data_IF_583450671308
#
_entry.id   IF_583450671308
#
_cell.length_a   1.000
_cell.length_b   1.000
_cell.length_c   1.000
_cell.angle_alpha   90.00
_cell.angle_beta   90.00
_cell.angle_gamma   90.00
#
_symmetry.space_group_name_H-M   'P 1'
#
loop_
_entity.id
_entity.type
_entity.pdbx_description
1 polymer ?
#
# COMPACT_ATOMS: atom_id res chain seq x y z
N UNK A 1 -2.62 -34.07 69.47
CA UNK A 1 -2.37 -32.19 69.50
C UNK A 1 -1.66 -32.23 67.83
N UNK A 2 -2.28 -32.13 66.86
CA UNK A 2 -1.71 -32.34 65.70
C UNK A 2 -1.30 -30.44 65.53
N UNK A 3 0.03 -29.88 65.49
CA UNK A 3 0.33 -28.95 65.23
C UNK A 3 0.77 -28.99 63.41
N UNK A 4 -0.01 -27.56 63.00
CA UNK A 4 -0.23 -27.60 61.32
C UNK A 4 0.48 -26.50 60.70
N UNK A 5 1.85 -27.22 59.93
CA UNK A 5 2.68 -26.09 59.56
C UNK A 5 2.53 -25.43 58.38
N UNK A 6 2.28 -24.32 58.75
CA UNK A 6 1.68 -23.12 58.16
C UNK A 6 2.81 -22.59 56.97
N UNK A 7 2.26 -23.09 55.48
CA UNK A 7 3.67 -23.21 54.89
C UNK A 7 3.69 -21.48 54.24
N UNK A 8 4.80 -20.38 54.74
CA UNK A 8 5.19 -19.03 54.22
C UNK A 8 5.79 -19.60 52.92
N UNK A 9 4.88 -18.91 51.74
CA UNK A 9 5.37 -18.75 50.63
C UNK A 9 6.07 -17.48 50.58
N UNK A 10 7.48 -17.83 50.49
CA UNK A 10 8.24 -16.76 50.09
C UNK A 10 7.72 -16.28 48.50
N UNK A 11 7.51 -15.00 48.88
CA UNK A 11 7.31 -14.33 47.16
C UNK A 11 8.32 -13.50 46.69
N UNK A 12 9.31 -14.27 46.30
CA UNK A 12 10.39 -13.64 44.77
C UNK A 12 9.91 -12.80 44.48
N UNK A 13 10.35 -11.20 45.24
CA UNK A 13 10.15 -10.21 44.19
C UNK A 13 11.27 -9.62 43.51
N UNK A 14 11.03 -9.05 42.09
CA UNK A 14 12.09 -8.72 40.96
C UNK A 14 12.52 -7.55 41.68
N UNK A 15 14.05 -7.75 41.54
CA UNK A 15 15.22 -6.61 41.80
C UNK A 15 15.16 -5.43 40.77
N UNK A 16 15.07 -4.89 41.75
CA UNK A 16 15.06 -3.00 40.90
C UNK A 16 16.23 -3.24 39.78
N UNK A 17 17.21 -4.40 39.96
CA UNK A 17 18.68 -3.87 38.98
C UNK A 17 17.88 -4.75 37.70
N UNK A 18 17.10 -6.03 37.92
CA UNK A 18 16.59 -6.68 36.75
C UNK A 18 15.44 -5.46 35.95
N UNK A 19 14.96 -4.84 36.59
CA UNK A 19 14.37 -4.24 35.74
C UNK A 19 14.49 -3.06 34.67
N UNK A 20 15.91 -2.78 35.64
CA UNK A 20 16.49 -1.45 34.67
C UNK A 20 17.12 -1.83 33.68
N UNK A 21 18.12 -3.39 33.45
CA UNK A 21 18.77 -4.01 32.68
C UNK A 21 17.78 -4.33 31.08
N UNK A 22 16.25 -4.70 31.25
CA UNK A 22 15.00 -5.34 30.94
C UNK A 22 14.81 -3.57 30.21
N UNK A 23 14.72 -2.54 30.55
CA UNK A 23 14.49 -1.46 29.87
C UNK A 23 15.19 -1.13 29.44
N UNK A 24 16.25 -1.23 29.67
CA UNK A 24 17.94 -0.56 28.66
C UNK A 24 17.81 -1.45 27.59
N UNK A 25 17.83 -2.48 27.60
CA UNK A 25 17.64 -3.64 26.18
C UNK A 25 16.30 -3.38 25.36
N UNK A 26 15.38 -3.30 26.16
CA UNK A 26 14.18 -2.59 25.23
C UNK A 26 14.65 -1.43 24.47
N UNK A 27 14.92 -0.95 24.95
CA UNK A 27 15.24 1.19 24.57
C UNK A 27 16.19 0.76 23.34
N UNK A 28 17.25 -0.08 23.56
CA UNK A 28 18.13 -0.46 22.35
C UNK A 28 17.33 -0.92 21.23
N UNK A 29 17.31 -2.07 21.48
CA UNK A 29 15.85 -2.69 20.65
C UNK A 29 15.09 -2.01 19.38
N UNK A 30 14.30 -1.46 20.37
CA UNK A 30 13.08 -0.54 19.61
C UNK A 30 13.76 0.63 19.02
N UNK A 31 14.78 1.16 19.21
CA UNK A 31 15.85 2.21 18.39
C UNK A 31 15.62 1.73 17.17
N UNK A 32 16.28 0.70 17.19
CA UNK A 32 16.94 0.29 15.85
C UNK A 32 15.73 -0.39 14.86
N UNK A 33 14.36 -0.99 15.59
CA UNK A 33 13.56 -1.45 14.39
C UNK A 33 12.87 -0.08 14.19
N UNK A 34 12.33 0.90 14.61
CA UNK A 34 12.33 2.15 13.88
C UNK A 34 12.72 2.73 12.47
N UNK A 35 13.86 2.98 12.66
CA UNK A 35 14.86 3.09 11.32
C UNK A 35 14.10 2.52 9.95
N UNK A 36 13.79 0.87 10.59
CA UNK A 36 13.86 -0.05 9.24
C UNK A 36 12.30 0.29 8.80
N UNK A 37 11.13 0.80 10.06
CA UNK A 37 9.93 0.57 9.90
C UNK A 37 9.25 1.93 8.43
N UNK A 38 9.48 2.66 8.66
CA UNK A 38 9.61 3.85 7.38
C UNK A 38 9.48 3.02 6.00
N UNK A 39 10.95 2.92 5.56
CA UNK A 39 11.16 2.08 4.36
C UNK A 39 10.05 0.52 3.94
N UNK A 40 9.91 -0.11 5.12
CA UNK A 40 9.04 -1.58 5.00
C UNK A 40 7.73 -0.69 4.77
N UNK A 41 7.42 0.49 5.04
CA UNK A 41 5.81 0.68 5.38
C UNK A 41 5.45 1.17 3.62
N UNK A 42 6.25 2.05 3.57
CA UNK A 42 6.11 2.70 1.31
C UNK A 42 6.22 1.09 0.64
N UNK A 43 6.89 0.52 0.72
CA UNK A 43 7.25 -0.72 0.11
C UNK A 43 5.46 -1.60 0.42
N UNK A 44 5.07 -1.52 1.41
CA UNK A 44 3.92 -2.35 1.83
C UNK A 44 2.69 -1.55 1.16
N UNK A 45 2.98 -0.24 0.91
CA UNK A 45 1.72 0.74 0.58
C UNK A 45 1.93 0.57 -1.20
N UNK A 46 3.33 0.82 -1.58
CA UNK A 46 3.18 0.45 -3.01
C UNK A 46 3.03 -0.89 -3.30
N UNK A 47 2.84 -2.35 -2.92
CA UNK A 47 2.38 -2.79 -3.20
C UNK A 47 0.77 -3.26 -2.90
N UNK A 48 0.33 -2.57 -2.10
CA UNK A 48 -1.11 -1.92 -2.29
C UNK A 48 -1.75 -1.61 -3.52
N UNK A 49 -1.00 -0.19 -3.86
CA UNK A 49 -0.91 0.55 -4.92
C UNK A 49 -1.05 -0.73 -6.33
N UNK A 50 0.03 -1.29 -6.58
CA UNK A 50 0.26 -2.44 -7.30
C UNK A 50 -0.93 -3.37 -7.28
N UNK A 51 -1.56 -3.85 -6.52
CA UNK A 51 -3.09 -4.43 -6.11
C UNK A 51 -4.06 -3.31 -6.71
N UNK A 52 -4.31 -2.28 -6.22
CA UNK A 52 -5.55 -1.47 -6.29
C UNK A 52 -5.80 -1.16 -8.10
N UNK A 53 -4.37 -0.80 -8.43
CA UNK A 53 -4.29 -0.71 -10.10
C UNK A 53 -4.50 -1.99 -10.78
N UNK A 54 -4.27 -3.13 -10.37
CA UNK A 54 -4.85 -4.48 -11.29
C UNK A 54 -6.33 -4.80 -11.21
N UNK A 55 -6.77 -4.15 -10.02
CA UNK A 55 -8.50 -4.13 -9.79
C UNK A 55 -8.99 -3.19 -11.05
N UNK A 56 -8.27 -1.34 -11.11
CA UNK A 56 -8.78 -1.12 -11.77
C UNK A 56 -8.74 -1.27 -13.20
N UNK A 57 -7.53 -1.96 -13.85
CA UNK A 57 -8.11 -3.09 -15.12
C UNK A 57 -9.12 -3.77 -15.22
N UNK A 58 -9.07 -4.71 -14.22
CA UNK A 58 -10.55 -5.25 -14.23
C UNK A 58 -11.85 -4.81 -14.25
N UNK A 59 -11.88 -3.70 -13.59
CA UNK A 59 -13.20 -2.99 -13.38
C UNK A 59 -13.42 -2.37 -14.66
N UNK A 60 -12.66 -1.86 -15.29
CA UNK A 60 -12.72 -0.82 -16.47
C UNK A 60 -12.68 -2.11 -18.01
N UNK A 61 -12.09 -3.29 -17.72
CA UNK A 61 -12.22 -3.97 -18.81
C UNK A 61 -13.59 -4.46 -18.87
N UNK A 62 -14.09 -4.86 -17.57
CA UNK A 62 -15.47 -5.02 -17.22
C UNK A 62 -16.46 -4.28 -17.68
N UNK A 63 -15.76 -2.96 -17.67
CA UNK A 63 -17.13 -1.89 -18.29
C UNK A 63 -17.17 -1.70 -19.38
N UNK A 64 -15.71 -2.18 -20.41
CA UNK A 64 -15.82 -1.89 -21.67
C UNK A 64 -16.65 -3.47 -21.95
N UNK A 65 -16.82 -4.58 -21.65
CA UNK A 65 -17.62 -5.39 -22.00
C UNK A 65 -18.86 -5.45 -22.15
N UNK A 66 -19.69 -4.05 -21.29
CA UNK A 66 -20.82 -4.17 -20.94
C UNK A 66 -20.90 -3.39 -22.09
N UNK A 67 -20.56 -2.20 -21.73
CA UNK A 67 -20.60 -0.72 -22.73
C UNK A 67 -20.15 -0.45 -23.91
N UNK A 68 -19.14 -1.08 -24.24
CA UNK A 68 -18.58 -1.29 -25.69
C UNK A 68 -17.74 -0.26 -26.22
N UNK A 69 -17.11 0.82 -24.61
CA UNK A 69 -16.29 2.02 -24.71
C UNK A 69 -15.79 1.72 -23.13
N UNK A 70 -14.76 2.32 -23.38
CA UNK A 70 -13.99 3.00 -21.88
C UNK A 70 -14.35 4.29 -21.19
N UNK A 71 -14.76 4.90 -22.20
CA UNK A 71 -15.66 6.31 -22.02
C UNK A 71 -16.58 6.22 -20.85
N UNK A 72 -16.28 6.82 -19.85
CA UNK A 72 -17.14 6.82 -18.47
C UNK A 72 -16.70 6.03 -17.58
N UNK A 73 -16.04 4.49 -18.01
CA UNK A 73 -15.40 3.67 -17.12
C UNK A 73 -14.42 4.14 -15.61
N UNK A 74 -14.29 5.10 -15.47
CA UNK A 74 -14.47 6.17 -14.21
C UNK A 74 -15.13 7.08 -13.88
N UNK A 75 -16.16 6.95 -14.48
CA UNK A 75 -16.95 8.04 -13.59
C UNK A 75 -17.30 8.38 -12.54
N UNK A 76 -18.06 9.03 -11.66
CA UNK A 76 -18.23 8.55 -10.20
C UNK A 76 -19.27 8.36 -9.79
N UNK A 77 -18.81 7.47 -8.58
CA UNK A 77 -19.23 6.27 -8.47
C UNK A 77 -19.14 5.00 -8.47
N UNK A 78 -18.20 4.95 -9.50
CA UNK A 78 -17.60 3.35 -10.06
C UNK A 78 -16.18 3.44 -9.36
N UNK A 79 -15.98 2.10 -9.24
CA UNK A 79 -15.13 0.86 -8.30
C UNK A 79 -14.27 1.54 -9.14
N UNK A 80 -13.52 2.07 -10.53
CA UNK A 80 -12.55 2.77 -10.75
C UNK A 80 -11.98 4.14 -10.13
N UNK A 81 -13.18 4.99 -9.72
CA UNK A 81 -12.90 5.80 -9.24
C UNK A 81 -12.17 5.82 -7.36
N UNK A 82 -13.22 4.83 -7.10
CA UNK A 82 -13.01 4.43 -5.62
C UNK A 82 -11.70 4.16 -4.95
N UNK A 83 -11.07 3.18 -6.34
CA UNK A 83 -9.48 2.61 -6.11
C UNK A 83 -8.75 3.59 -6.53
N UNK A 84 -8.89 4.88 -7.76
CA UNK A 84 -7.91 5.98 -7.70
C UNK A 84 -7.88 6.80 -6.07
N UNK A 85 -9.15 6.83 -4.96
CA UNK A 85 -9.55 7.58 -4.18
C UNK A 85 -8.55 7.00 -3.30
N UNK A 86 -8.23 5.63 -3.19
CA UNK A 86 -8.18 4.88 -1.97
C UNK A 86 -6.51 4.91 -2.68
N UNK A 87 -6.11 4.81 -3.93
CA UNK A 87 -4.46 5.33 -4.04
C UNK A 87 -3.85 6.22 -3.61
N UNK A 88 -4.78 7.45 -3.59
CA UNK A 88 -4.63 8.92 -3.10
C UNK A 88 -4.28 9.01 -1.82
N UNK A 89 -5.78 8.47 -1.11
CA UNK A 89 -6.03 9.16 0.30
C UNK A 89 -5.22 7.76 1.33
N UNK A 90 -5.17 6.66 1.09
CA UNK A 90 -5.15 5.47 1.87
C UNK A 90 -3.29 5.36 1.61
N UNK A 91 -3.07 4.83 0.58
CA UNK A 91 -1.61 5.04 -0.10
C UNK A 91 -0.73 5.53 -0.18
N UNK A 92 -1.27 7.01 -0.64
CA UNK A 92 0.12 8.25 -0.62
C UNK A 92 0.55 8.22 -2.19
N UNK A 93 0.30 7.35 -2.81
CA UNK A 93 0.39 7.39 -4.34
C UNK A 93 0.35 8.69 -4.74
N UNK A 94 0.27 9.63 -5.45
CA UNK A 94 -0.58 10.48 -6.51
C UNK A 94 -0.80 9.76 -8.04
N UNK A 95 -1.79 10.08 -8.22
CA UNK A 95 -2.08 10.03 -9.80
C UNK A 95 -1.55 10.46 -10.83
N UNK A 96 -0.98 9.75 -12.06
CA UNK A 96 -0.22 10.70 -13.27
C UNK A 96 -1.39 11.75 -13.93
N UNK A 97 -0.47 12.12 -14.81
CA UNK A 97 -1.51 13.12 -15.86
C UNK A 97 -2.61 12.28 -16.06
N UNK A 98 -4.37 13.09 -15.93
CA UNK A 98 -4.98 12.62 -15.41
C UNK A 98 -5.79 11.68 -16.38
N UNK A 99 -6.07 10.21 -15.72
CA UNK A 99 -6.25 8.66 -16.34
C UNK A 99 -6.98 8.95 -17.12
N UNK A 100 -6.47 8.54 -18.68
CA UNK A 100 -7.19 9.32 -19.78
C UNK A 100 -8.05 7.65 -20.47
N UNK A 101 -9.57 7.88 -20.72
CA UNK A 101 -10.21 6.86 -21.30
C UNK A 101 -11.16 7.19 -22.93
N UNK A 102 -10.43 6.04 -23.74
CA UNK A 102 -11.18 6.71 -25.10
C UNK A 102 -12.44 5.19 -25.29
N UNK A 103 -12.58 6.01 -26.43
CA UNK A 103 -13.51 4.55 -27.01
C UNK A 103 -12.97 3.62 -27.12
N UNK A 104 -11.61 2.95 -27.34
CA UNK A 104 -10.72 1.78 -27.53
C UNK A 104 -9.40 1.96 -26.88
N UNK A 105 -9.04 2.83 -26.13
CA UNK A 105 -7.85 2.94 -25.18
C UNK A 105 -8.13 3.34 -23.51
N UNK A 106 -7.04 2.84 -22.87
CA UNK A 106 -7.24 3.65 -21.35
C UNK A 106 -5.78 3.32 -21.06
N UNK A 107 -5.94 4.46 -20.10
CA UNK A 107 -4.33 4.24 -19.04
C UNK A 107 -4.63 4.64 -17.80
N UNK A 108 -3.60 4.17 -16.59
CA UNK A 108 -3.95 5.11 -15.61
C UNK A 108 -2.42 4.25 -15.15
N UNK A 109 -2.01 5.45 -14.24
CA UNK A 109 -0.85 5.59 -13.49
C UNK A 109 -0.78 6.19 -12.37
N UNK A 110 -0.31 5.78 -11.34
CA UNK A 110 0.29 6.36 -9.79
C UNK A 110 1.23 6.06 -9.49
N UNK A 111 1.95 7.14 -8.65
CA UNK A 111 3.22 7.54 -7.77
C UNK A 111 3.90 6.83 -7.33
N UNK A 112 4.87 5.86 -6.90
CA UNK A 112 5.13 4.76 -5.56
C UNK A 112 6.31 5.84 -4.80
N UNK A 113 5.80 5.45 -3.60
CA UNK A 113 6.38 5.83 -1.99
C UNK A 113 7.68 5.24 -2.04
N UNK A 114 8.16 4.42 -2.56
CA UNK A 114 9.50 3.67 -2.35
C UNK A 114 10.83 4.37 -3.20
N UNK A 115 10.63 5.30 -3.98
CA UNK A 115 11.20 6.23 -5.29
C UNK A 115 11.28 4.89 -5.90
N UNK A 116 10.70 4.49 -6.65
CA UNK A 116 10.22 3.36 -7.54
C UNK A 116 9.44 3.92 -9.13
N UNK A 117 9.38 5.18 -9.10
CA UNK A 117 8.88 5.87 -10.40
C UNK A 117 7.42 5.77 -10.26
N UNK A 118 6.87 5.99 -11.44
CA UNK A 118 5.33 5.45 -11.42
C UNK A 118 4.88 4.48 -12.05
N UNK A 119 3.93 3.52 -11.70
CA UNK A 119 3.38 2.39 -11.93
C UNK A 119 1.99 2.65 -12.79
N UNK A 120 2.60 2.12 -13.95
CA UNK A 120 1.39 2.39 -15.04
C UNK A 120 0.79 1.03 -15.53
N UNK A 121 -0.67 0.77 -16.19
CA UNK A 121 -1.41 0.25 -16.51
C UNK A 121 -2.22 0.88 -17.96
N UNK A 122 -2.19 -0.17 -18.73
CA UNK A 122 -2.76 0.29 -19.89
C UNK A 122 -3.58 -0.91 -20.50
N UNK A 123 -4.60 -0.68 -21.14
CA UNK A 123 -5.60 -1.24 -22.60
C UNK A 123 -4.71 -2.70 -23.36
N UNK A 124 -3.25 -2.43 -23.20
CA UNK A 124 -2.64 -3.21 -24.37
C UNK A 124 -2.15 -4.75 -23.20
N UNK A 125 -2.55 -4.54 -21.88
CA UNK A 125 -1.80 -5.74 -21.30
C UNK A 125 0.00 -5.06 -20.27
N UNK A 126 -0.18 -4.02 -20.51
CA UNK A 126 1.46 -3.67 -19.68
C UNK A 126 0.80 -3.33 -18.11
N UNK A 127 1.62 -3.44 -17.12
CA UNK A 127 2.12 -3.35 -15.90
C UNK A 127 3.59 -2.99 -15.30
N UNK A 128 3.79 -1.89 -15.10
CA UNK A 128 5.16 -1.71 -14.57
C UNK A 128 5.22 -0.21 -14.83
N UNK A 129 6.55 -0.47 -14.13
CA UNK A 129 7.06 1.69 -14.36
C UNK A 129 7.52 1.68 -15.50
N UNK A 130 6.97 2.74 -16.08
CA UNK A 130 7.72 3.13 -17.52
C UNK A 130 9.00 3.68 -17.83
N UNK A 131 9.44 3.92 -18.73
CA UNK A 131 10.91 4.18 -18.94
C UNK A 131 10.43 5.99 -19.14
N UNK A 132 9.64 6.25 -19.83
CA UNK A 132 9.39 8.02 -19.26
C UNK A 132 8.40 8.35 -18.58
N UNK A 133 8.60 9.61 -17.92
CA UNK A 133 7.81 10.58 -16.87
C UNK A 133 6.44 11.16 -17.00
N UNK A 134 6.18 10.55 -18.36
CA UNK A 134 4.47 11.05 -18.61
C UNK A 134 3.89 10.11 -18.76
N UNK A 135 3.42 9.51 -17.61
CA UNK A 135 2.65 8.08 -16.94
C UNK A 135 1.38 7.63 -18.19
N UNK A 136 0.93 8.48 -18.68
CA UNK A 136 0.39 8.36 -19.95
C UNK A 136 0.52 9.14 -20.55
N UNK A 137 0.79 9.01 -21.91
CA UNK A 137 1.10 9.48 -23.28
C UNK A 137 -0.18 10.15 -24.15
N UNK A 138 -0.25 10.89 -24.93
CA UNK A 138 -1.54 11.10 -25.52
C UNK A 138 -1.62 10.19 -26.45
N UNK A 139 -1.14 8.81 -26.80
CA UNK A 139 -1.91 7.52 -27.54
C UNK A 139 -2.43 6.80 -26.21
N UNK A 140 -2.29 7.10 -25.29
CA UNK A 140 -3.07 6.66 -24.21
C UNK A 140 -2.74 5.26 -23.66
N UNK A 141 -1.04 5.19 -24.05
CA UNK A 141 -0.09 4.37 -23.07
C UNK A 141 0.42 4.04 -22.74
N UNK A 142 0.94 3.27 -21.46
CA UNK A 142 2.62 3.32 -20.28
C UNK A 142 3.49 2.74 -22.07
N UNK A 143 4.30 4.05 -21.34
CA UNK A 143 5.79 4.41 -22.34
C UNK A 143 6.93 4.58 -21.38
#
# INVERSE_FOLDING_TARGET
>A
MKIKMNKNNFKKGFTLIELLVVIAIIGILASVLLVNLAGTRNRAKDSAIKLEMGQIRTAVESFFLTNNTYVGACGVGTDCVTLQNDITAKQGGTLGTAPTFTTSAWCVSATLNAGGGNWCVDATGYAGVPTAVTTCNTAVKCL
#
